data_IF_204463681900
#
_entry.id   IF_204463681900
#
_cell.length_a   1.000
_cell.length_b   1.000
_cell.length_c   1.000
_cell.angle_alpha   90.00
_cell.angle_beta   90.00
_cell.angle_gamma   90.00
#
_symmetry.space_group_name_H-M   'P 1'
#
loop_
_entity.id
_entity.type
_entity.pdbx_description
1 polymer ?
#
# COMPACT_ATOMS: atom_id res chain seq x y z
N UNK A 1 29.01 -63.52 24.85
CA UNK A 1 29.24 -61.87 24.93
C UNK A 1 28.61 -61.29 23.64
N UNK A 2 27.71 -60.85 23.25
CA UNK A 2 27.39 -60.45 22.02
C UNK A 2 27.12 -59.29 22.17
N UNK A 3 27.46 -58.39 21.61
CA UNK A 3 26.91 -56.57 22.00
C UNK A 3 26.72 -55.83 20.94
N UNK A 4 25.45 -55.85 20.75
CA UNK A 4 24.27 -55.43 19.97
C UNK A 4 24.32 -53.93 19.55
N UNK A 5 24.91 -53.62 18.16
CA UNK A 5 25.40 -51.83 17.96
C UNK A 5 24.23 -51.43 17.52
N UNK A 6 23.14 -50.81 18.19
CA UNK A 6 21.97 -49.71 17.64
C UNK A 6 22.33 -48.56 16.50
N UNK A 7 22.36 -48.94 15.53
CA UNK A 7 22.29 -47.45 14.98
C UNK A 7 21.03 -46.89 15.10
N UNK A 8 20.87 -45.82 15.33
CA UNK A 8 20.09 -44.43 15.12
C UNK A 8 19.98 -43.81 14.18
N UNK A 9 19.46 -44.38 13.04
CA UNK A 9 19.07 -43.26 12.09
C UNK A 9 18.26 -41.90 12.45
N UNK A 10 18.86 -40.78 12.43
CA UNK A 10 18.46 -39.53 12.16
C UNK A 10 17.77 -39.26 11.37
N UNK A 11 16.70 -39.20 11.60
CA UNK A 11 15.61 -38.67 10.17
C UNK A 11 16.01 -36.95 10.38
N UNK A 12 16.80 -36.56 9.12
CA UNK A 12 17.08 -34.84 8.79
C UNK A 12 15.40 -34.82 8.87
N UNK A 13 14.98 -34.33 9.67
CA UNK A 13 13.39 -33.17 9.23
C UNK A 13 13.99 -31.73 8.34
N UNK A 14 13.44 -31.89 7.22
CA UNK A 14 13.81 -31.23 5.83
C UNK A 14 12.67 -30.12 6.84
N UNK A 15 13.34 -28.86 7.32
CA UNK A 15 13.10 -27.30 7.97
C UNK A 15 11.71 -27.22 6.63
N UNK A 16 10.93 -26.55 7.51
CA UNK A 16 9.71 -25.74 6.30
C UNK A 16 10.02 -24.22 5.31
N UNK A 17 10.57 -24.22 4.28
CA UNK A 17 10.95 -23.05 3.72
C UNK A 17 10.75 -22.13 4.41
N UNK A 18 11.43 -21.05 4.91
CA UNK A 18 11.86 -20.00 6.00
C UNK A 18 10.88 -18.72 5.04
N UNK A 19 9.11 -18.80 5.60
CA UNK A 19 8.74 -17.43 5.40
C UNK A 19 9.54 -16.31 5.05
N UNK A 20 9.85 -15.88 4.20
CA UNK A 20 10.95 -14.96 3.67
C UNK A 20 10.12 -13.57 4.15
N UNK A 21 10.56 -13.43 5.39
CA UNK A 21 9.49 -11.30 6.18
C UNK A 21 9.87 -10.78 4.52
N UNK A 22 8.93 -9.96 4.51
CA UNK A 22 9.48 -8.58 3.26
C UNK A 22 10.50 -7.74 3.69
N UNK A 23 11.33 -7.81 3.12
CA UNK A 23 12.39 -6.82 3.56
C UNK A 23 12.05 -5.68 3.88
N UNK A 24 12.47 -4.88 4.99
CA UNK A 24 11.91 -3.22 5.22
C UNK A 24 11.67 -2.27 4.52
N UNK A 25 11.03 -2.30 3.12
CA UNK A 25 11.29 -1.36 2.13
C UNK A 25 10.33 -2.09 0.73
N UNK A 26 10.00 -2.89 0.56
CA UNK A 26 9.30 -3.72 -0.61
C UNK A 26 7.93 -3.22 -0.39
N UNK A 27 7.89 -2.95 -1.72
CA UNK A 27 6.42 -2.42 -2.29
C UNK A 27 5.54 -3.67 -2.25
N UNK A 28 4.46 -3.37 -1.82
CA UNK A 28 3.48 -4.71 -1.76
C UNK A 28 2.35 -3.60 -2.87
N UNK A 29 2.43 -4.55 -3.89
CA UNK A 29 1.46 -4.10 -5.31
C UNK A 29 0.00 -4.39 -4.77
N UNK A 30 -0.62 -2.99 -5.45
CA UNK A 30 -1.71 -2.71 -5.16
C UNK A 30 -2.50 -2.85 -6.61
N UNK A 31 -4.03 -2.76 -6.27
CA UNK A 31 -5.06 -2.49 -7.47
C UNK A 31 -4.88 -1.69 -8.40
N UNK A 32 -4.93 -1.78 -9.59
CA UNK A 32 -4.99 -0.83 -10.23
C UNK A 32 -3.21 -0.19 -10.72
N UNK A 33 -2.56 -0.59 -9.93
CA UNK A 33 -1.34 -0.14 -10.48
C UNK A 33 -0.70 -1.18 -11.70
N UNK A 34 -0.01 -0.61 -12.85
CA UNK A 34 0.86 -0.71 -13.77
C UNK A 34 2.21 -1.22 -13.41
N UNK A 35 2.30 -2.26 -13.85
CA UNK A 35 3.87 -3.18 -13.48
C UNK A 35 4.66 -3.60 -14.95
N UNK A 36 5.47 -2.72 -15.32
CA UNK A 36 6.88 -2.68 -16.28
C UNK A 36 7.24 -4.05 -16.42
N UNK A 37 6.87 -5.05 -17.14
CA UNK A 37 7.23 -6.40 -17.01
C UNK A 37 8.28 -6.32 -18.14
N UNK A 38 9.83 -7.08 -18.09
CA UNK A 38 11.04 -7.07 -18.94
C UNK A 38 11.79 -8.66 -19.11
N UNK A 39 11.27 -9.17 -19.73
CA UNK A 39 12.05 -10.31 -20.27
C UNK A 39 12.93 -10.59 -21.23
N UNK A 40 14.16 -10.81 -20.43
CA UNK A 40 14.77 -11.00 -21.45
C UNK A 40 15.59 -11.75 -23.11
N UNK A 41 15.07 -11.36 -24.41
CA UNK A 41 15.46 -12.16 -25.35
C UNK A 41 13.86 -12.26 -26.01
N UNK A 42 12.84 -11.96 -25.10
CA UNK A 42 11.37 -12.02 -25.24
C UNK A 42 10.49 -10.68 -25.15
N UNK A 43 10.36 -9.94 -26.67
CA UNK A 43 9.88 -8.85 -27.01
C UNK A 43 8.73 -8.88 -26.75
N UNK A 44 8.00 -10.09 -26.80
CA UNK A 44 6.38 -10.58 -26.87
C UNK A 44 5.82 -10.27 -25.38
N UNK A 45 6.56 -10.62 -24.94
CA UNK A 45 6.80 -10.61 -23.49
C UNK A 45 6.91 -9.14 -22.42
N UNK A 46 7.65 -8.52 -23.16
CA UNK A 46 7.71 -7.10 -22.80
C UNK A 46 7.20 -6.12 -22.55
N UNK A 47 6.42 -5.46 -21.81
CA UNK A 47 5.48 -4.54 -21.78
C UNK A 47 4.79 -4.04 -20.43
N UNK A 48 3.83 -3.15 -20.78
CA UNK A 48 3.05 -2.79 -19.40
C UNK A 48 2.09 -3.61 -18.92
N UNK A 49 1.58 -3.96 -17.68
CA UNK A 49 0.47 -4.78 -17.05
C UNK A 49 0.01 -4.02 -15.92
N UNK A 50 -1.38 -3.77 -16.01
CA UNK A 50 -2.20 -3.35 -14.88
C UNK A 50 -2.57 -4.22 -14.65
N UNK A 51 -2.51 -4.28 -13.09
CA UNK A 51 -3.09 -4.80 -12.25
C UNK A 51 -4.88 -4.36 -12.32
N UNK A 52 -5.94 -5.91 -12.26
CA UNK A 52 -7.01 -5.49 -12.49
C UNK A 52 -7.45 -5.20 -10.70
N UNK A 53 -8.89 -4.78 -10.69
CA UNK A 53 -9.86 -4.85 -9.53
C UNK A 53 -9.84 -6.05 -8.55
N UNK A 54 -9.85 -7.30 -9.24
CA UNK A 54 -9.74 -8.64 -8.78
C UNK A 54 -8.36 -8.57 -8.15
N UNK A 55 -7.20 -8.22 -8.36
CA UNK A 55 -5.79 -8.55 -7.94
C UNK A 55 -4.74 -8.80 -8.84
N UNK A 56 -4.88 -9.37 -10.02
CA UNK A 56 -5.09 -10.55 -10.69
C UNK A 56 -4.03 -9.03 -12.11
N UNK A 57 -3.44 -9.91 -12.74
CA UNK A 57 -2.43 -9.40 -14.02
C UNK A 57 -2.99 -10.72 -15.12
N UNK A 58 -3.34 -10.37 -16.05
CA UNK A 58 -3.35 -11.40 -17.24
C UNK A 58 -1.80 -10.89 -18.29
N UNK A 59 -1.05 -12.61 -17.93
CA UNK A 59 0.32 -12.44 -18.53
C UNK A 59 0.44 -13.72 -19.68
N UNK A 60 0.40 -13.79 -21.13
CA UNK A 60 1.27 -14.48 -21.42
C UNK A 60 1.45 -15.31 -21.37
N UNK A 61 0.87 -16.49 -22.20
CA UNK A 61 1.36 -18.01 -21.84
C UNK A 61 1.01 -18.66 -20.19
N UNK A 62 1.12 -17.50 -19.47
CA UNK A 62 0.96 -18.25 -17.88
C UNK A 62 -0.41 -17.89 -17.77
N UNK A 63 -1.13 -16.82 -18.10
CA UNK A 63 -2.49 -16.58 -17.96
C UNK A 63 -2.86 -15.68 -16.79
N UNK A 64 -3.58 -15.91 -15.50
CA UNK A 64 -4.13 -14.85 -14.28
C UNK A 64 -2.98 -15.29 -13.46
N UNK A 65 -2.23 -14.30 -12.93
CA UNK A 65 -1.42 -14.26 -12.11
C UNK A 65 -1.77 -13.11 -11.02
N UNK A 66 -1.82 -13.64 -9.55
CA UNK A 66 -2.53 -12.84 -8.56
C UNK A 66 -1.43 -11.94 -8.22
N UNK A 67 -1.36 -10.34 -8.05
CA UNK A 67 -0.25 -9.45 -7.87
C UNK A 67 -0.32 -8.77 -6.77
N UNK A 68 -1.74 -8.41 -6.69
CA UNK A 68 -2.19 -7.47 -5.76
C UNK A 68 -2.25 -8.75 -4.16
N UNK A 69 -1.65 -7.15 -3.16
CA UNK A 69 -1.49 -7.89 -1.90
C UNK A 69 0.42 -8.43 -2.07
N UNK A 70 0.97 -9.09 -3.13
CA UNK A 70 1.78 -9.40 -2.89
C UNK A 70 2.99 -8.34 -3.08
N UNK A 71 4.41 -8.55 -2.22
CA UNK A 71 5.25 -7.68 -2.13
C UNK A 71 6.00 -8.10 -3.80
N UNK A 72 6.50 -7.08 -4.36
CA UNK A 72 7.74 -6.94 -5.95
C UNK A 72 8.50 -7.87 -6.26
N UNK A 73 9.44 -7.69 -4.77
CA UNK A 73 10.32 -8.83 -5.30
C UNK A 73 9.88 -10.57 -5.30
N UNK A 74 8.64 -10.85 -4.47
CA UNK A 74 8.35 -11.69 -4.44
C UNK A 74 7.59 -12.18 -5.63
N UNK A 75 6.37 -11.26 -6.22
CA UNK A 75 5.61 -11.42 -7.21
C UNK A 75 6.89 -11.38 -8.53
N UNK A 76 8.09 -11.13 -8.77
CA UNK A 76 9.02 -10.88 -9.71
C UNK A 76 9.98 -12.60 -9.12
N UNK A 77 9.89 -13.25 -8.40
CA UNK A 77 10.13 -14.77 -8.30
C UNK A 77 9.01 -15.58 -9.22
N UNK A 78 7.79 -15.42 -8.39
CA UNK A 78 6.54 -15.85 -8.88
C UNK A 78 6.34 -16.25 -10.58
N UNK A 79 6.24 -14.60 -10.92
CA UNK A 79 6.62 -14.58 -12.39
C UNK A 79 7.82 -15.47 -13.15
N UNK A 80 9.04 -15.46 -12.32
CA UNK A 80 10.32 -16.18 -13.19
C UNK A 80 9.99 -17.66 -13.56
N UNK A 81 9.70 -18.14 -11.66
CA UNK A 81 9.11 -19.48 -12.01
C UNK A 81 8.10 -20.11 -12.91
N UNK A 82 7.10 -19.16 -13.37
CA UNK A 82 5.95 -19.56 -13.96
C UNK A 82 6.16 -20.06 -15.08
N UNK A 83 7.48 -18.45 -15.78
CA UNK A 83 7.84 -18.51 -16.98
C UNK A 83 8.86 -19.50 -17.20
N UNK A 84 9.35 -20.41 -16.33
CA UNK A 84 10.46 -21.36 -16.31
C UNK A 84 10.00 -22.64 -16.89
N UNK A 85 8.45 -23.16 -16.69
CA UNK A 85 7.72 -24.08 -17.58
C UNK A 85 8.23 -23.69 -19.20
N UNK A 86 7.94 -22.69 -19.57
CA UNK A 86 8.09 -22.51 -20.99
C UNK A 86 9.05 -22.14 -21.95
N UNK A 87 10.29 -21.75 -20.91
CA UNK A 87 11.31 -20.71 -21.16
C UNK A 87 12.54 -21.40 -20.61
N UNK A 88 13.48 -21.66 -20.88
CA UNK A 88 14.90 -21.98 -20.20
C UNK A 88 15.23 -20.85 -19.37
N UNK A 89 15.40 -20.55 -18.47
CA UNK A 89 16.37 -19.88 -17.26
C UNK A 89 15.65 -18.40 -17.73
N UNK A 90 14.43 -17.73 -18.14
CA UNK A 90 14.27 -16.93 -18.25
C UNK A 90 14.55 -16.03 -17.17
N UNK A 91 15.36 -14.68 -17.67
CA UNK A 91 15.56 -13.42 -17.21
C UNK A 91 14.65 -12.39 -16.82
N UNK A 92 14.00 -12.15 -15.55
CA UNK A 92 12.47 -11.56 -15.67
C UNK A 92 13.04 -10.28 -14.87
N UNK A 93 12.79 -9.09 -15.10
CA UNK A 93 12.53 -7.32 -14.12
C UNK A 93 11.75 -6.67 -14.04
N UNK A 94 10.81 -6.99 -13.00
CA UNK A 94 9.53 -6.10 -12.87
C UNK A 94 9.82 -4.90 -11.77
N UNK A 95 9.03 -3.81 -12.66
CA UNK A 95 8.98 -2.39 -11.92
C UNK A 95 7.49 -2.18 -11.78
N UNK A 96 7.58 -1.26 -10.59
CA UNK A 96 6.18 -0.68 -11.26
C UNK A 96 6.26 0.91 -11.96
N UNK A 97 5.50 0.90 -12.83
CA UNK A 97 5.27 1.72 -13.78
C UNK A 97 4.66 2.99 -13.18
N UNK A 98 3.36 2.87 -12.90
CA UNK A 98 2.48 3.69 -12.10
C UNK A 98 1.97 3.05 -10.70
N UNK A 99 2.36 3.58 -9.68
CA UNK A 99 1.79 3.55 -8.38
C UNK A 99 0.21 4.37 -7.76
N UNK A 100 -0.99 3.35 -9.02
CA UNK A 100 -2.37 3.96 -8.80
C UNK A 100 -2.68 3.70 -7.76
N UNK A 101 -2.39 2.84 -6.88
CA UNK A 101 -3.12 1.81 -5.89
C UNK A 101 -2.50 3.11 -4.01
N UNK A 102 -1.28 3.41 -4.56
CA UNK A 102 -1.06 4.45 -3.34
C UNK A 102 -1.53 5.68 -3.12
N UNK A 103 -2.81 5.99 -2.47
CA UNK A 103 -3.31 7.12 -2.60
C UNK A 103 -3.41 7.57 -1.01
N UNK A 104 -3.43 8.81 -0.58
CA UNK A 104 -3.98 9.04 0.71
C UNK A 104 -4.68 10.44 0.29
N UNK A 105 -5.51 10.83 1.15
CA UNK A 105 -6.40 11.83 0.75
C UNK A 105 -6.12 12.97 1.88
N UNK A 106 -6.13 14.56 1.47
CA UNK A 106 -6.00 15.28 2.12
C UNK A 106 -7.36 15.77 2.49
N UNK A 107 -7.62 16.26 3.85
CA UNK A 107 -9.18 17.33 3.98
C UNK A 107 -8.85 18.75 4.55
N UNK A 108 -9.67 19.41 4.52
CA UNK A 108 -9.56 20.66 5.74
C UNK A 108 -8.86 21.79 5.27
N UNK A 109 -7.85 22.49 6.27
CA UNK A 109 -7.22 23.56 6.01
C UNK A 109 -5.84 23.67 5.83
N UNK A 110 -5.68 23.08 4.23
CA UNK A 110 -4.54 23.03 3.68
C UNK A 110 -4.61 23.89 2.59
N UNK A 111 -3.47 24.40 1.84
CA UNK A 111 -3.87 24.82 0.79
C UNK A 111 -4.57 24.60 -0.51
N UNK A 112 -4.30 22.78 -0.43
CA UNK A 112 -5.27 22.41 -1.81
C UNK A 112 -5.45 20.85 -1.61
N UNK A 113 -6.78 20.81 -1.15
CA UNK A 113 -7.10 19.64 -0.21
C UNK A 113 -7.71 18.72 -1.77
N UNK A 114 -6.92 17.60 -1.53
CA UNK A 114 -7.35 16.65 -2.38
C UNK A 114 -6.74 15.05 -2.66
N UNK A 115 -6.61 14.09 -3.66
CA UNK A 115 -6.44 12.69 -3.11
C UNK A 115 -4.75 13.04 -3.76
N UNK A 116 -3.35 12.73 -3.49
CA UNK A 116 -2.39 12.24 -2.87
C UNK A 116 -1.87 10.88 -3.37
N UNK A 117 -0.84 10.68 -4.71
CA UNK A 117 -0.52 10.01 -4.80
C UNK A 117 1.26 9.36 -4.57
N UNK A 118 1.73 8.22 -3.62
CA UNK A 118 2.50 8.48 -3.42
C UNK A 118 4.23 7.48 -3.88
N UNK A 119 5.22 7.54 -4.11
CA UNK A 119 6.06 6.29 -4.62
C UNK A 119 6.54 5.65 -3.48
N UNK A 120 6.20 4.55 -2.85
CA UNK A 120 7.01 3.42 -1.40
C UNK A 120 6.46 4.11 -0.33
N UNK A 121 6.75 4.83 0.80
CA UNK A 121 6.86 5.53 1.28
C UNK A 121 6.71 6.63 1.62
N UNK A 122 5.40 7.48 2.36
CA UNK A 122 5.64 9.09 2.49
C UNK A 122 5.20 9.07 3.95
N UNK A 123 5.62 10.51 4.40
CA UNK A 123 5.08 10.79 6.30
C UNK A 123 3.71 11.75 5.79
N UNK A 124 3.42 11.72 7.39
CA UNK A 124 2.43 12.99 7.20
C UNK A 124 2.93 14.48 7.00
N UNK A 125 4.21 14.81 7.67
CA UNK A 125 4.65 16.02 7.23
C UNK A 125 4.46 16.46 5.68
N UNK A 126 5.28 15.00 4.69
CA UNK A 126 5.49 15.35 3.50
C UNK A 126 4.16 15.21 3.04
N UNK A 127 3.42 14.71 2.91
CA UNK A 127 1.98 14.72 2.24
C UNK A 127 1.28 16.15 2.83
N UNK A 128 1.35 16.71 3.99
CA UNK A 128 0.85 18.26 3.81
C UNK A 128 1.46 19.38 2.73
N UNK A 129 3.23 18.90 2.53
CA UNK A 129 3.96 19.80 2.15
C UNK A 129 3.68 19.70 1.10
N UNK A 130 3.33 18.26 0.09
CA UNK A 130 2.91 18.36 -1.04
C UNK A 130 1.50 19.24 -0.97
N UNK A 131 0.51 19.26 -0.38
CA UNK A 131 -1.05 19.96 -0.45
C UNK A 131 -0.56 21.31 -0.20
N UNK A 132 0.77 21.97 -0.06
CA UNK A 132 1.03 22.79 -0.28
C UNK A 132 1.08 23.82 1.27
N UNK A 133 1.06 22.89 2.31
CA UNK A 133 1.19 23.36 3.93
C UNK A 133 0.18 23.49 4.30
N UNK A 134 -0.49 24.48 5.60
CA UNK A 134 -1.11 24.48 6.16
C UNK A 134 -2.03 25.84 6.09
N UNK A 135 -3.23 25.86 5.80
CA UNK A 135 -3.86 27.52 6.19
C UNK A 135 -3.62 28.10 7.16
N UNK A 136 -3.38 29.00 7.32
CA UNK A 136 -3.66 29.85 8.66
C UNK A 136 -4.32 29.62 9.57
N UNK A 137 -5.92 29.11 8.97
CA UNK A 137 -6.95 28.77 10.42
C UNK A 137 -6.81 27.71 10.61
N UNK A 138 -5.97 26.75 10.29
CA UNK A 138 -5.51 25.26 10.81
C UNK A 138 -5.10 24.99 11.68
N UNK A 139 -5.73 24.22 12.96
CA UNK A 139 -5.53 23.63 14.17
C UNK A 139 -4.67 22.77 14.08
N UNK A 140 -3.26 22.67 13.94
CA UNK A 140 -2.07 22.08 13.56
C UNK A 140 -1.97 20.55 14.86
N UNK A 141 -1.90 21.26 15.78
CA UNK A 141 -2.06 20.66 17.16
C UNK A 141 -3.14 19.25 16.83
N UNK A 142 -4.25 19.12 16.03
CA UNK A 142 -5.22 18.34 16.29
C UNK A 142 -5.29 18.10 14.62
N UNK A 143 -4.19 17.87 13.98
CA UNK A 143 -4.33 17.25 12.87
C UNK A 143 -4.51 15.58 13.00
N UNK A 144 -5.39 15.01 12.50
CA UNK A 144 -5.87 13.45 12.40
C UNK A 144 -5.31 12.89 11.09
N UNK A 145 -5.41 11.21 11.46
CA UNK A 145 -5.36 10.71 10.31
C UNK A 145 -6.06 9.31 10.65
N UNK A 146 -6.81 8.88 9.60
CA UNK A 146 -8.24 7.84 9.61
C UNK A 146 -7.61 7.10 8.67
N UNK A 147 -7.10 6.01 9.45
CA UNK A 147 -6.41 4.66 8.85
C UNK A 147 -7.83 3.22 8.63
N UNK A 148 -7.59 2.96 7.70
CA UNK A 148 -9.10 1.99 7.44
C UNK A 148 -10.55 1.81 7.39
N UNK A 149 -10.67 3.59 7.12
CA UNK A 149 -11.87 4.65 7.19
C UNK A 149 -13.28 3.40 6.49
N UNK A 150 -12.96 2.17 5.89
CA UNK A 150 -14.42 1.63 5.30
C UNK A 150 -14.52 0.37 6.70
N UNK A 151 -13.85 0.06 7.27
CA UNK A 151 -13.98 -1.34 7.58
C UNK A 151 -13.92 -0.87 9.52
N UNK A 152 -12.63 -1.09 10.02
CA UNK A 152 -12.64 -0.51 11.66
C UNK A 152 -11.72 0.95 11.48
N UNK A 153 -12.37 2.17 11.03
CA UNK A 153 -11.97 3.31 11.67
C UNK A 153 -11.14 3.40 12.46
N UNK A 154 -9.48 3.42 12.40
CA UNK A 154 -8.63 4.18 13.39
C UNK A 154 -8.11 5.64 13.35
N UNK A 155 -8.32 6.23 14.44
CA UNK A 155 -8.52 7.69 13.90
C UNK A 155 -6.62 8.00 14.93
N UNK A 156 -6.15 8.50 14.42
CA UNK A 156 -4.48 8.83 15.41
C UNK A 156 -4.75 10.30 15.14
N UNK A 157 -5.04 10.79 16.17
CA UNK A 157 -4.36 12.60 16.58
C UNK A 157 -2.92 12.59 16.55
N UNK A 158 -1.95 13.96 15.68
CA UNK A 158 -1.14 14.22 15.67
C UNK A 158 -0.81 15.29 16.03
N UNK A 159 -0.12 15.77 16.87
CA UNK A 159 0.42 17.51 17.30
C UNK A 159 1.25 17.38 16.57
N UNK A 160 1.03 18.22 15.14
CA UNK A 160 1.89 18.82 13.92
C UNK A 160 2.52 19.82 14.46
N UNK A 161 2.20 20.77 15.15
CA UNK A 161 2.64 22.12 15.73
C UNK A 161 4.31 21.55 16.43
N UNK A 162 4.02 20.82 17.34
CA UNK A 162 5.22 19.95 17.99
C UNK A 162 6.28 19.28 16.98
N UNK A 163 5.67 18.77 16.08
CA UNK A 163 6.77 18.54 15.11
C UNK A 163 7.54 19.31 14.31
N UNK A 164 6.78 20.94 13.86
CA UNK A 164 6.81 21.21 12.98
C UNK A 164 7.88 22.73 14.12
N UNK A 165 7.75 22.95 14.99
CA UNK A 165 8.15 23.89 15.56
C UNK A 165 9.15 23.78 16.94
N UNK A 166 8.68 22.31 17.43
CA UNK A 166 10.01 22.26 18.43
C UNK A 166 10.86 21.01 17.86
N UNK A 167 10.24 20.78 16.49
CA UNK A 167 11.53 19.65 15.69
C UNK A 167 11.16 18.04 16.36
N UNK A 168 9.92 17.85 17.10
CA UNK A 168 9.59 16.18 17.48
C UNK A 168 9.03 15.21 16.55
N UNK A 169 9.89 14.96 15.59
CA UNK A 169 10.08 14.03 14.38
C UNK A 169 9.60 12.70 14.60
N UNK A 170 9.55 12.12 16.12
CA UNK A 170 9.27 11.03 16.26
C UNK A 170 7.50 10.82 15.95
N UNK A 171 6.62 11.79 16.44
CA UNK A 171 5.68 11.98 15.94
C UNK A 171 5.46 12.13 14.59
N UNK A 172 6.01 12.31 13.92
CA UNK A 172 5.84 12.41 12.36
C UNK A 172 5.44 10.84 11.46
N UNK A 173 4.06 10.72 11.46
CA UNK A 173 3.97 9.08 11.23
C UNK A 173 3.93 8.94 9.73
N UNK A 174 4.66 7.40 9.49
CA UNK A 174 4.25 7.08 7.90
C UNK A 174 2.72 6.94 7.35
N UNK A 175 2.72 7.43 6.44
CA UNK A 175 0.91 7.13 6.09
C UNK A 175 0.67 5.76 4.61
N UNK A 176 -0.38 5.14 5.14
CA UNK A 176 -0.52 4.02 4.76
C UNK A 176 -1.39 4.30 3.18
N UNK A 177 -1.68 3.51 2.23
CA UNK A 177 -2.67 3.50 1.13
C UNK A 177 -3.91 3.41 1.88
N UNK A 178 -4.90 4.68 1.42
CA UNK A 178 -6.33 4.47 1.74
C UNK A 178 -6.29 5.66 2.96
N UNK A 179 -5.07 6.28 3.55
CA UNK A 179 -5.18 7.25 4.65
C UNK A 179 -5.63 8.09 4.17
N UNK A 180 -6.76 8.96 5.13
CA UNK A 180 -7.23 9.97 5.25
C UNK A 180 -7.11 11.22 6.64
N UNK A 181 -6.39 11.81 5.72
CA UNK A 181 -5.70 13.00 6.73
C UNK A 181 -6.58 14.30 6.45
N UNK A 182 -6.98 14.72 7.81
CA UNK A 182 -7.79 15.80 8.28
C UNK A 182 -7.24 16.61 9.00
N UNK A 183 -7.39 17.73 8.29
CA UNK A 183 -6.75 19.43 9.25
C UNK A 183 -8.08 20.13 9.37
N UNK A 184 -8.46 20.17 10.80
CA UNK A 184 -9.41 21.37 11.15
C UNK A 184 -9.17 22.50 11.48
N UNK A 185 -10.16 23.29 11.49
CA UNK A 185 -9.87 24.95 11.69
C UNK A 185 -9.65 25.20 13.39
N UNK A 186 -10.04 24.33 13.94
CA UNK A 186 -10.28 24.46 15.59
C UNK A 186 -9.92 23.05 16.16
N UNK A 187 -9.49 23.68 17.22
CA UNK A 187 -9.33 22.21 18.12
C UNK A 187 -10.73 21.45 18.22
N UNK A 188 -10.55 20.08 18.01
CA UNK A 188 -11.37 19.23 17.94
C UNK A 188 -11.30 18.12 19.16
N UNK A 189 -11.97 18.29 20.26
CA UNK A 189 -12.10 16.83 21.39
C UNK A 189 -12.22 15.94 21.28
N UNK A 190 -13.30 15.56 20.40
CA UNK A 190 -14.16 14.29 19.79
C UNK A 190 -13.94 13.80 18.64
N UNK A 191 -14.24 12.59 18.38
CA UNK A 191 -14.16 12.51 16.59
C UNK A 191 -15.74 12.53 16.65
N UNK A 192 -16.80 12.31 16.98
CA UNK A 192 -18.28 12.34 16.91
C UNK A 192 -18.29 13.80 16.36
N UNK A 193 -18.29 14.72 16.76
CA UNK A 193 -18.43 16.00 16.14
C UNK A 193 -17.65 16.24 15.02
N UNK A 194 -16.54 15.77 14.80
CA UNK A 194 -15.46 15.90 13.56
C UNK A 194 -16.60 15.61 12.31
N UNK A 195 -16.72 13.84 12.58
CA UNK A 195 -17.66 12.78 11.86
C UNK A 195 -18.64 13.81 11.65
N UNK A 196 -19.54 14.89 11.54
CA UNK A 196 -20.64 15.43 11.79
C UNK A 196 -20.06 16.64 11.33
N UNK A 197 -19.23 17.08 10.76
CA UNK A 197 -18.91 18.64 10.26
C UNK A 197 -18.61 17.82 8.67
N UNK A 198 -17.66 16.88 8.84
CA UNK A 198 -17.11 16.17 7.26
C UNK A 198 -18.11 15.52 6.62
N UNK A 199 -18.76 14.91 7.70
CA UNK A 199 -20.29 14.08 6.86
C UNK A 199 -20.62 14.74 5.24
N UNK A 200 -20.66 15.92 4.76
CA UNK A 200 -21.55 16.36 3.45
C UNK A 200 -20.42 15.69 2.89
N UNK A 201 -18.70 16.83 2.73
CA UNK A 201 -17.76 16.45 2.17
C UNK A 201 -17.69 14.94 2.18
N UNK A 202 -17.10 13.98 2.76
CA UNK A 202 -16.77 12.44 2.84
C UNK A 202 -17.82 11.75 2.03
N UNK A 203 -18.81 12.17 2.62
CA UNK A 203 -20.21 11.14 1.72
C UNK A 203 -20.42 11.47 0.58
N UNK A 204 -19.70 12.68 -0.08
CA UNK A 204 -20.07 12.87 -1.79
C UNK A 204 -18.91 11.96 -2.14
N UNK A 205 -17.46 12.50 -1.52
CA UNK A 205 -16.59 11.60 -2.46
C UNK A 205 -16.50 10.07 -2.37
N UNK A 206 -17.00 9.27 -0.76
CA UNK A 206 -16.80 8.30 -0.49
C UNK A 206 -17.91 7.46 -1.36
N UNK A 207 -19.19 8.08 -1.77
CA UNK A 207 -20.26 7.36 -2.42
C UNK A 207 -19.68 7.33 -4.34
N UNK A 208 -19.03 8.13 -4.35
CA UNK A 208 -18.33 8.11 -5.98
C UNK A 208 -17.55 6.84 -6.11
N UNK A 209 -16.79 6.52 -4.89
CA UNK A 209 -16.42 4.90 -4.77
C UNK A 209 -16.88 3.72 -4.45
N UNK A 210 -17.58 4.02 -3.59
CA UNK A 210 -18.73 3.08 -3.32
C UNK A 210 -20.00 2.46 -4.78
N UNK A 211 -19.78 3.39 -5.55
CA UNK A 211 -20.83 3.18 -6.64
C UNK A 211 -20.16 2.37 -7.74
N UNK A 212 -18.76 2.01 -7.71
CA UNK A 212 -18.26 0.91 -8.60
C UNK A 212 -18.04 0.10 -7.98
N UNK A 213 -18.09 -0.29 -6.74
CA UNK A 213 -18.41 -1.88 -5.95
C UNK A 213 -19.86 -2.34 -6.02
N UNK A 214 -21.04 -1.70 -5.99
CA UNK A 214 -22.08 -1.89 -5.97
C UNK A 214 -22.91 -2.85 -7.48
N UNK A 215 -22.12 -2.35 -8.37
CA UNK A 215 -22.83 -2.46 -10.24
C UNK A 215 -22.60 -3.85 -10.67
N UNK A 216 -21.70 -4.66 -9.66
CA UNK A 216 -20.97 -5.53 -10.16
C UNK A 216 -21.47 -7.03 -9.34
N UNK A 217 -22.75 -6.86 -8.66
CA UNK A 217 -23.09 -7.97 -7.64
C UNK A 217 -24.45 -8.30 -8.02
N UNK A 218 -24.74 -8.37 -9.44
CA UNK A 218 -26.25 -9.02 -10.03
C UNK A 218 -25.96 -9.67 -11.16
#
# INVERSE_FOLDING_TARGET
LAAALCAAAAAAQEAPPAEETPAIGDYVIGETDVLNVRVAGQSDLTGNYTVRLDGMIVFPYVGEIRAAGVPLAVFNRNLRDELSTYYKDPQVTVEVEEYNSCVVYVLGEVAKPGVYKFEGRTTLLETVAEAGGYERSAARASTMVVRSFLEEPQVMRIDMEKVIDEGAITLNIPLEKGDVVVIPKTFITNLNDFLTDISPSLTSYLRVNSIYRTTWER
#
